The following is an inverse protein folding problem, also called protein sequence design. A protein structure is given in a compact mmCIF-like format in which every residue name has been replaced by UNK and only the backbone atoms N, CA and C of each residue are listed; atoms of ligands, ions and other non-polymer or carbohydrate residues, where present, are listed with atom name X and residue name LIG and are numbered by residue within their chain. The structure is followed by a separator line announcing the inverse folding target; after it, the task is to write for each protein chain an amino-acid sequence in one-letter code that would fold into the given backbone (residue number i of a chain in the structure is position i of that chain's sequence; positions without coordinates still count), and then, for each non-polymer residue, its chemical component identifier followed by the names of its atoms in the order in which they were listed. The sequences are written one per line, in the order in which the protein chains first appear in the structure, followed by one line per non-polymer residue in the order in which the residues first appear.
data_IF_022542985653
#
_entry.id   IF_022542985653
#
_cell.length_a   1.000
_cell.length_b   1.000
_cell.length_c   1.000
_cell.angle_alpha   90.00
_cell.angle_beta   90.00
_cell.angle_gamma   90.00
#
_symmetry.space_group_name_H-M   'P 1'
#
loop_
_entity.id
_entity.type
_entity.pdbx_description
1 polymer ?
#
# COMPACT_ATOMS: atom_id res chain seq x y z
N UNK A 1 35.28 -49.81 65.29
CA UNK A 1 33.90 -50.24 64.18
C UNK A 1 32.97 -49.64 64.77
N UNK A 2 32.34 -48.12 63.83
CA UNK A 2 31.49 -47.66 64.77
C UNK A 2 30.06 -47.72 63.30
N UNK A 3 28.79 -48.01 63.80
CA UNK A 3 28.05 -48.19 62.99
C UNK A 3 27.50 -46.74 62.63
N UNK A 4 27.37 -47.06 60.88
CA UNK A 4 26.20 -46.12 60.18
C UNK A 4 24.91 -45.73 61.19
N UNK A 5 24.87 -44.46 61.24
CA UNK A 5 23.08 -44.34 61.49
C UNK A 5 22.53 -43.49 60.44
N UNK A 6 21.51 -44.39 60.30
CA UNK A 6 20.69 -43.95 59.16
C UNK A 6 19.61 -43.31 59.32
N UNK A 7 19.74 -41.87 58.98
CA UNK A 7 18.70 -41.14 59.25
C UNK A 7 17.54 -41.03 58.31
N UNK A 8 16.23 -41.83 58.98
CA UNK A 8 14.84 -42.23 58.06
C UNK A 8 13.89 -40.81 57.97
N UNK A 9 13.94 -39.37 57.09
CA UNK A 9 13.37 -38.40 56.64
C UNK A 9 11.72 -38.78 56.44
N UNK A 10 11.16 -38.57 57.46
CA UNK A 10 9.37 -38.52 57.13
C UNK A 10 9.00 -37.49 56.40
N UNK A 11 8.76 -37.09 54.88
CA UNK A 11 8.02 -36.26 54.49
C UNK A 11 6.68 -36.46 54.34
N UNK A 12 5.95 -35.73 55.31
CA UNK A 12 4.41 -35.22 54.82
C UNK A 12 4.10 -34.93 53.42
N UNK A 13 4.23 -35.43 52.77
CA UNK A 13 3.19 -34.67 51.36
C UNK A 13 1.95 -33.76 51.66
N UNK A 14 2.03 -32.78 52.15
CA UNK A 14 0.48 -32.17 52.76
C UNK A 14 0.14 -31.83 50.94
N UNK A 15 -1.29 -32.84 50.78
CA UNK A 15 -1.89 -32.22 49.32
C UNK A 15 -2.70 -31.24 49.72
N UNK A 16 -2.30 -30.19 49.57
CA UNK A 16 -3.64 -28.55 49.16
C UNK A 16 -4.49 -29.34 48.20
N UNK A 17 -5.29 -29.05 47.98
CA UNK A 17 -6.16 -29.42 46.85
C UNK A 17 -6.79 -28.17 46.75
N UNK A 18 -6.15 -27.16 45.88
CA UNK A 18 -6.75 -26.04 45.72
C UNK A 18 -8.12 -26.27 44.72
N UNK A 19 -9.29 -26.30 45.04
CA UNK A 19 -10.01 -26.74 44.17
C UNK A 19 -9.82 -25.15 43.11
N UNK A 20 -9.41 -25.18 41.93
CA UNK A 20 -9.85 -24.60 40.63
C UNK A 20 -11.13 -24.32 40.84
N UNK A 21 -11.93 -23.23 41.19
CA UNK A 21 -13.24 -22.80 40.55
C UNK A 21 -12.49 -22.58 38.92
N UNK A 22 -13.10 -23.36 38.29
CA UNK A 22 -13.17 -23.35 36.59
C UNK A 22 -14.36 -22.90 36.12
N UNK A 23 -14.58 -21.70 36.17
CA UNK A 23 -15.29 -20.73 35.68
C UNK A 23 -15.31 -20.75 33.85
N UNK A 24 -16.13 -20.67 33.05
CA UNK A 24 -15.85 -21.28 31.70
C UNK A 24 -15.75 -20.24 31.44
N UNK A 25 -14.14 -19.56 30.10
CA UNK A 25 -13.94 -18.03 29.94
C UNK A 25 -14.42 -18.53 28.28
N UNK A 26 -14.61 -17.27 28.02
CA UNK A 26 -14.87 -17.46 26.67
C UNK A 26 -14.57 -16.15 25.61
N UNK A 27 -13.83 -16.60 24.87
CA UNK A 27 -12.91 -15.25 24.51
C UNK A 27 -13.43 -14.79 22.60
N UNK A 28 -13.81 -13.93 22.31
CA UNK A 28 -15.00 -13.43 21.36
C UNK A 28 -13.58 -12.19 20.78
N UNK A 29 -13.40 -12.54 19.45
CA UNK A 29 -13.24 -11.14 19.12
C UNK A 29 -14.33 -10.56 18.12
N UNK A 30 -14.21 -9.18 17.81
CA UNK A 30 -14.99 -8.40 16.74
C UNK A 30 -14.56 -7.31 16.59
N UNK A 31 -14.85 -7.27 15.27
CA UNK A 31 -14.45 -5.76 14.55
C UNK A 31 -15.12 -4.65 14.58
N UNK A 32 -14.40 -3.59 14.77
CA UNK A 32 -15.07 -2.24 14.36
C UNK A 32 -16.34 -1.78 13.22
N UNK A 33 -17.45 -1.80 13.46
CA UNK A 33 -18.27 -1.07 13.22
C UNK A 33 -19.17 -2.85 12.68
N UNK A 34 -18.35 -3.75 13.34
CA UNK A 34 -19.35 -5.48 13.11
C UNK A 34 -20.11 -5.43 14.21
N UNK A 35 -20.59 -6.74 14.44
CA UNK A 35 -21.54 -7.25 15.55
C UNK A 35 -21.03 -8.42 15.91
N UNK A 36 -21.35 -8.66 16.92
CA UNK A 36 -20.92 -9.95 17.90
C UNK A 36 -22.67 -10.79 18.63
N UNK A 37 -22.37 -11.58 18.93
CA UNK A 37 -23.63 -12.23 19.98
C UNK A 37 -23.25 -13.54 20.43
N UNK A 38 -23.78 -13.33 21.74
CA UNK A 38 -23.00 -14.65 22.69
C UNK A 38 -24.03 -14.63 24.08
N UNK A 39 -23.88 -15.89 24.62
CA UNK A 39 -25.26 -16.35 25.55
C UNK A 39 -24.73 -17.18 26.75
N UNK A 40 -25.50 -17.23 27.86
CA UNK A 40 -24.68 -18.50 28.90
C UNK A 40 -25.54 -19.94 28.61
N UNK A 41 -24.00 -20.70 28.48
CA UNK A 41 -23.90 -22.31 28.20
C UNK A 41 -25.81 -22.44 28.32
N UNK A 42 -26.35 -22.58 29.37
CA UNK A 42 -27.03 -22.94 29.72
C UNK A 42 -27.95 -22.23 30.67
N UNK A 43 -29.44 -21.64 30.70
CA UNK A 43 -30.54 -21.03 31.64
C UNK A 43 -31.42 -21.69 32.22
N UNK A 44 -31.73 -21.87 33.49
CA UNK A 44 -32.60 -22.44 34.27
C UNK A 44 -33.95 -21.71 34.31
N UNK A 45 -35.01 -22.53 33.49
CA UNK A 45 -36.55 -21.48 33.92
C UNK A 45 -36.97 -21.60 35.06
N UNK A 46 -38.32 -20.44 35.26
CA UNK A 46 -38.61 -19.46 34.73
C UNK A 46 -37.42 -18.26 35.00
N UNK A 47 -37.34 -17.63 34.05
CA UNK A 47 -36.06 -16.38 34.07
C UNK A 47 -37.36 -15.04 34.00
N UNK A 48 -36.94 -14.39 35.50
CA UNK A 48 -38.14 -13.09 35.56
C UNK A 48 -37.28 -11.73 36.02
N UNK A 49 -35.58 -12.24 35.75
CA UNK A 49 -34.58 -11.07 35.20
C UNK A 49 -33.50 -11.56 34.75
N UNK A 50 -32.97 -10.77 33.68
CA UNK A 50 -31.57 -10.35 33.10
C UNK A 50 -30.81 -9.09 33.19
N UNK A 51 -29.79 -9.51 33.60
CA UNK A 51 -28.34 -8.47 33.49
C UNK A 51 -27.33 -8.70 32.94
N UNK A 52 -26.91 -7.86 31.78
CA UNK A 52 -25.75 -7.88 31.30
C UNK A 52 -24.84 -7.13 32.03
N UNK A 53 -23.65 -6.77 32.68
CA UNK A 53 -22.71 -6.28 32.79
C UNK A 53 -21.52 -5.98 32.26
N UNK A 54 -21.21 -4.76 31.98
CA UNK A 54 -19.52 -4.78 31.15
C UNK A 54 -18.36 -4.33 32.33
N UNK A 55 -17.64 -4.66 32.02
CA UNK A 55 -16.49 -3.84 32.69
C UNK A 55 -15.33 -3.35 31.50
N UNK A 56 -15.08 -2.82 31.15
CA UNK A 56 -13.35 -2.55 30.48
C UNK A 56 -12.61 -2.09 31.13
N UNK A 57 -11.25 -2.26 30.81
CA UNK A 57 -9.98 -2.79 31.62
C UNK A 57 -9.90 -0.98 32.21
N UNK A 58 -10.32 0.16 31.72
CA UNK A 58 -9.40 1.30 33.15
C UNK A 58 -11.04 1.96 33.74
N UNK A 59 -12.29 1.07 33.24
CA UNK A 59 -13.92 1.78 34.32
C UNK A 59 -14.41 0.81 35.11
N UNK A 60 -15.51 1.64 35.80
CA UNK A 60 -16.44 1.10 36.97
C UNK A 60 -17.11 -0.55 35.98
N UNK A 61 -17.11 -1.38 36.52
CA UNK A 61 -18.69 -2.33 35.96
C UNK A 61 -19.89 -1.30 35.91
N UNK A 62 -20.32 -1.57 34.83
CA UNK A 62 -21.74 -1.12 34.21
C UNK A 62 -22.49 -1.55 34.01
N UNK A 63 -23.91 -1.83 33.76
CA UNK A 63 -25.04 -2.69 33.41
C UNK A 63 -24.66 -2.29 31.88
N UNK A 64 -24.76 -3.23 30.96
CA UNK A 64 -25.04 -3.27 29.35
C UNK A 64 -26.30 -3.03 28.78
N UNK A 65 -27.03 -4.03 29.88
CA UNK A 65 -28.31 -3.81 30.00
C UNK A 65 -29.29 -4.86 30.63
N UNK A 66 -30.38 -4.47 30.75
CA UNK A 66 -31.26 -4.91 31.73
C UNK A 66 -32.61 -5.26 31.09
N UNK A 67 -33.15 -6.48 31.80
CA UNK A 67 -34.51 -6.55 31.85
C UNK A 67 -35.35 -7.73 33.01
N UNK A 68 -36.34 -7.18 33.20
CA UNK A 68 -37.32 -7.95 34.09
C UNK A 68 -38.48 -7.79 33.56
N UNK A 69 -39.44 -9.20 34.29
CA UNK A 69 -40.47 -9.90 33.68
C UNK A 69 -42.07 -8.68 34.03
N UNK A 70 -41.73 -8.19 35.48
CA UNK A 70 -42.48 -6.88 35.71
C UNK A 70 -42.98 -5.93 34.99
N UNK A 71 -41.56 -4.86 34.32
CA UNK A 71 -41.47 -3.65 33.24
C UNK A 71 -41.49 -4.79 31.76
N UNK A 72 -41.32 -5.56 31.58
CA UNK A 72 -40.94 -6.24 30.12
C UNK A 72 -40.57 -5.77 28.92
N UNK A 73 -39.75 -4.65 29.25
CA UNK A 73 -38.63 -3.87 28.45
C UNK A 73 -37.68 -4.08 28.44
N UNK A 74 -36.67 -3.72 27.62
CA UNK A 74 -34.63 -4.23 27.71
C UNK A 74 -34.83 -2.44 28.13
N UNK A 75 -33.86 -2.19 29.48
CA UNK A 75 -33.06 -0.85 29.25
C UNK A 75 -31.66 -1.17 29.30
N UNK A 76 -31.17 -1.13 28.40
CA UNK A 76 -29.51 -0.39 27.83
C UNK A 76 -29.50 1.03 28.77
N UNK A 77 -28.05 0.60 28.62
CA UNK A 77 -27.42 2.13 29.49
C UNK A 77 -26.87 2.53 28.39
N UNK A 78 -26.77 4.05 28.21
CA UNK A 78 -26.21 5.15 27.56
C UNK A 78 -25.27 4.79 26.47
N UNK A 79 -24.46 4.09 27.08
CA UNK A 79 -23.28 3.69 26.14
C UNK A 79 -23.62 2.20 25.20
N UNK A 80 -24.77 1.61 26.04
CA UNK A 80 -25.05 0.50 24.60
C UNK A 80 -26.63 0.53 24.23
N UNK A 81 -26.94 1.68 23.90
CA UNK A 81 -28.26 2.78 23.91
C UNK A 81 -28.55 2.48 22.37
N UNK A 82 -29.68 1.58 21.40
CA UNK A 82 -29.88 1.56 20.16
C UNK A 82 -28.43 0.63 19.09
N UNK A 83 -27.82 -0.07 20.09
CA UNK A 83 -26.51 -0.84 19.32
C UNK A 83 -26.77 -2.75 19.73
N UNK A 84 -27.54 -2.54 21.20
CA UNK A 84 -27.55 -3.57 21.95
C UNK A 84 -29.08 -4.35 21.98
N UNK A 85 -29.16 -5.71 21.48
CA UNK A 85 -30.47 -6.63 21.83
C UNK A 85 -30.46 -7.33 22.71
N UNK A 86 -30.99 -7.95 23.57
CA UNK A 86 -31.25 -9.30 24.60
C UNK A 86 -32.57 -9.78 24.32
N UNK A 87 -32.32 -11.06 24.38
CA UNK A 87 -32.73 -12.22 23.85
C UNK A 87 -33.49 -12.76 25.43
N UNK A 88 -34.39 -12.18 25.33
CA UNK A 88 -34.86 -12.95 27.14
C UNK A 88 -35.13 -14.69 27.28
N UNK A 89 -35.30 -15.46 26.12
CA UNK A 89 -35.55 -16.57 26.47
C UNK A 89 -34.07 -17.42 26.56
N UNK A 90 -33.27 -17.04 25.66
CA UNK A 90 -32.02 -17.92 25.70
C UNK A 90 -31.03 -16.81 26.00
N UNK A 91 -31.12 -15.70 26.77
CA UNK A 91 -30.16 -14.58 27.73
C UNK A 91 -29.09 -13.70 26.96
N UNK A 92 -29.16 -14.32 25.26
CA UNK A 92 -28.24 -13.95 24.53
C UNK A 92 -28.01 -12.57 24.16
N UNK A 93 -27.21 -11.23 24.99
CA UNK A 93 -26.75 -10.27 23.82
C UNK A 93 -26.43 -10.12 22.94
N UNK A 94 -26.90 -9.63 21.53
CA UNK A 94 -26.20 -8.93 20.72
C UNK A 94 -25.75 -7.56 20.92
N UNK A 95 -24.43 -7.03 20.38
CA UNK A 95 -24.37 -6.18 20.34
C UNK A 95 -23.71 -5.61 18.87
N UNK A 96 -23.95 -4.45 18.01
CA UNK A 96 -23.97 -4.12 16.80
C UNK A 96 -22.89 -3.01 16.86
N UNK A 97 -22.45 -2.27 15.92
CA UNK A 97 -21.57 -0.87 15.52
C UNK A 97 -20.28 -1.11 16.61
N UNK A 98 -19.61 -1.86 17.02
CA UNK A 98 -18.99 -2.06 17.77
C UNK A 98 -17.94 -1.38 17.23
N UNK A 99 -17.15 -0.75 18.66
CA UNK A 99 -16.03 0.04 18.91
C UNK A 99 -15.15 -0.25 20.19
N UNK A 100 -13.59 0.18 20.16
CA UNK A 100 -12.63 -0.50 20.53
C UNK A 100 -13.20 -0.03 22.53
N UNK A 101 -14.28 0.92 22.52
CA UNK A 101 -14.89 0.94 23.83
C UNK A 101 -15.91 -0.02 24.79
N UNK A 102 -16.38 -0.73 23.60
CA UNK A 102 -17.27 -2.01 24.02
C UNK A 102 -16.03 -3.19 24.32
N UNK A 103 -14.87 -3.14 24.08
CA UNK A 103 -13.80 -4.24 24.64
C UNK A 103 -14.12 -4.46 26.28
N UNK A 104 -13.75 -5.68 26.75
CA UNK A 104 -13.37 -5.73 28.08
C UNK A 104 -14.09 -6.88 28.79
N UNK A 105 -14.41 -7.36 29.75
CA UNK A 105 -15.32 -8.31 30.96
C UNK A 105 -16.48 -8.29 30.45
N UNK A 106 -17.43 -8.90 30.10
CA UNK A 106 -19.28 -9.48 30.06
C UNK A 106 -19.43 -10.49 31.28
N UNK A 107 -19.98 -10.50 32.14
CA UNK A 107 -20.93 -11.38 32.83
C UNK A 107 -22.12 -11.24 32.92
N UNK A 108 -23.06 -11.98 33.60
CA UNK A 108 -24.65 -12.16 33.60
C UNK A 108 -25.45 -12.44 34.60
N UNK A 109 -26.05 -11.78 35.42
CA UNK A 109 -26.79 -12.13 36.21
C UNK A 109 -28.52 -12.46 35.59
N UNK A 110 -28.80 -13.62 36.40
CA UNK A 110 -30.55 -14.33 35.92
C UNK A 110 -30.73 -14.68 37.43
N UNK A 111 -32.03 -14.15 37.03
CA UNK A 111 -32.99 -14.01 38.37
C UNK A 111 -31.97 -13.72 39.86
N UNK A 112 -31.35 -12.71 39.42
CA UNK A 112 -30.28 -11.84 40.76
C UNK A 112 -28.93 -13.16 40.88
N UNK A 113 -28.82 -13.74 40.11
CA UNK A 113 -27.79 -14.72 40.92
C UNK A 113 -27.14 -14.77 39.11
N UNK A 114 -25.50 -14.03 39.68
CA UNK A 114 -24.39 -14.06 38.75
C UNK A 114 -23.83 -15.54 38.04
N UNK A 115 -23.75 -15.85 36.74
CA UNK A 115 -24.32 -16.66 36.48
C UNK A 115 -22.11 -16.91 36.58
N UNK A 116 -21.44 -18.48 36.23
CA UNK A 116 -20.10 -18.41 36.57
C UNK A 116 -19.15 -18.32 34.91
N UNK A 117 -20.06 -18.08 33.79
CA UNK A 117 -19.71 -17.48 32.35
C UNK A 117 -18.98 -16.68 32.50
N UNK A 118 -17.86 -16.39 32.33
CA UNK A 118 -17.40 -15.21 32.25
C UNK A 118 -17.28 -15.18 30.27
N UNK A 119 -17.66 -13.95 29.73
CA UNK A 119 -16.93 -13.46 27.98
C UNK A 119 -16.00 -12.20 28.35
N UNK A 120 -15.05 -12.25 27.33
CA UNK A 120 -14.27 -11.43 27.13
C UNK A 120 -14.45 -10.93 25.05
N UNK A 121 -14.88 -9.88 25.21
CA UNK A 121 -14.75 -9.20 24.34
C UNK A 121 -13.79 -8.81 23.99
N UNK A 122 -12.72 -8.93 22.67
CA UNK A 122 -11.85 -7.87 22.28
C UNK A 122 -12.07 -7.59 20.61
N UNK A 123 -12.18 -6.04 21.06
CA UNK A 123 -12.68 -5.28 19.67
C UNK A 123 -11.34 -4.68 18.89
N UNK A 124 -11.44 -5.37 17.78
CA UNK A 124 -10.03 -4.90 16.93
C UNK A 124 -10.46 -3.97 15.97
N UNK A 125 -9.57 -2.82 15.46
CA UNK A 125 -9.78 -2.12 14.41
C UNK A 125 -9.68 -2.94 13.19
N UNK A 126 -10.66 -2.22 11.69
CA UNK A 126 -10.08 -2.87 10.86
C UNK A 126 -8.66 -2.25 10.68
N UNK A 127 -8.16 -3.79 9.51
CA UNK A 127 -7.17 -3.85 8.73
C UNK A 127 -6.76 -2.75 7.68
N UNK A 128 -5.91 -2.01 7.55
CA UNK A 128 -5.88 -1.09 6.33
C UNK A 128 -5.18 -2.00 4.67
N UNK A 129 -5.34 -1.34 4.05
CA UNK A 129 -5.00 -1.99 2.70
C UNK A 129 -3.19 -1.83 2.95
N UNK A 130 -2.29 -2.71 3.38
CA UNK A 130 -0.99 -2.65 3.25
C UNK A 130 -0.36 -1.86 1.99
N UNK A 131 0.39 -1.25 1.82
CA UNK A 131 1.43 -0.25 1.01
C UNK A 131 2.60 -1.19 1.26
N UNK A 132 3.37 -1.60 0.00
CA UNK A 132 4.51 -2.12 0.12
C UNK A 132 5.18 -0.77 -0.44
N UNK A 133 7.00 -0.57 0.35
CA UNK A 133 8.02 0.27 0.18
C UNK A 133 8.96 -0.61 -0.67
N UNK A 134 9.30 0.17 -1.53
CA UNK A 134 10.65 -0.43 -2.24
C UNK A 134 11.78 0.29 -2.04
N UNK A 135 13.05 -0.45 -1.95
CA UNK A 135 14.09 -0.18 -1.50
C UNK A 135 15.23 -0.13 -2.09
N UNK A 136 15.92 0.35 -3.38
CA UNK A 136 16.89 -0.23 -4.24
C UNK A 136 18.03 -0.60 -3.63
N UNK A 137 18.57 -1.79 -3.90
CA UNK A 137 20.19 -1.66 -3.28
C UNK A 137 21.06 -1.39 -4.44
N UNK A 138 21.90 -0.16 -3.87
CA UNK A 138 22.81 0.21 -5.12
C UNK A 138 23.77 -0.95 -5.49
N UNK A 139 24.43 -1.64 -4.54
CA UNK A 139 25.45 -2.39 -5.09
C UNK A 139 25.17 -3.63 -5.74
N UNK A 140 23.54 -3.74 -5.82
CA UNK A 140 23.08 -4.66 -6.16
C UNK A 140 21.93 -4.64 -6.98
N UNK A 141 21.72 -3.77 -8.52
CA UNK A 141 20.87 -3.91 -9.18
C UNK A 141 19.74 -5.02 -9.48
N UNK A 142 20.03 -6.39 -9.08
CA UNK A 142 19.68 -7.71 -9.41
C UNK A 142 19.15 -7.99 -8.12
N UNK A 143 18.55 -7.06 -6.84
CA UNK A 143 17.64 -7.24 -5.65
C UNK A 143 17.60 -5.86 -4.97
N UNK A 144 16.56 -5.95 -4.47
CA UNK A 144 15.62 -5.20 -3.93
C UNK A 144 15.12 -5.38 -2.35
N UNK A 145 14.91 -4.92 -1.77
CA UNK A 145 14.23 -4.79 -0.30
C UNK A 145 12.59 -4.25 -0.38
N UNK A 146 11.59 -5.42 -0.12
CA UNK A 146 10.65 -4.55 0.10
C UNK A 146 10.38 -4.88 1.21
N UNK A 147 9.48 -4.05 1.88
CA UNK A 147 9.06 -2.70 3.29
C UNK A 147 7.45 -2.98 3.79
N UNK A 148 7.08 -4.10 4.46
CA UNK A 148 5.60 -3.30 4.98
C UNK A 148 5.85 -3.11 6.26
N UNK A 149 5.57 -1.92 6.55
CA UNK A 149 5.57 -0.95 7.95
C UNK A 149 4.56 -0.82 9.08
N UNK A 150 3.85 -2.83 9.28
CA UNK A 150 2.75 -2.44 10.10
C UNK A 150 2.95 -3.61 11.43
N UNK A 151 1.96 -3.13 12.66
CA UNK A 151 2.25 -3.83 13.82
C UNK A 151 1.64 -5.38 13.78
N UNK A 152 0.72 -5.38 12.91
CA UNK A 152 0.08 -6.80 13.07
C UNK A 152 1.13 -7.78 12.19
N UNK A 153 0.59 -9.10 12.49
CA UNK A 153 0.84 -10.30 11.67
C UNK A 153 1.49 -10.00 10.01
N UNK A 154 2.49 -10.06 9.59
CA UNK A 154 3.02 -9.90 8.42
C UNK A 154 3.08 -11.54 7.37
N UNK A 155 2.38 -11.41 6.30
CA UNK A 155 2.75 -13.14 5.65
C UNK A 155 3.09 -12.33 4.50
N UNK A 156 4.42 -12.44 4.02
CA UNK A 156 4.65 -12.33 3.04
C UNK A 156 4.27 -13.95 1.30
N UNK A 157 4.07 -13.20 0.50
CA UNK A 157 3.20 -14.32 -0.60
C UNK A 157 4.22 -13.79 -1.81
N UNK A 158 4.51 -14.75 -2.73
CA UNK A 158 4.44 -14.81 -3.83
C UNK A 158 3.31 -14.92 -4.92
N UNK A 159 3.71 -14.80 -6.39
CA UNK A 159 2.58 -15.40 -7.09
C UNK A 159 2.33 -16.40 -7.33
N UNK A 160 2.89 -17.57 -6.77
CA UNK A 160 2.72 -19.07 -6.51
C UNK A 160 1.91 -19.57 -5.55
N UNK A 161 1.70 -18.15 -4.51
CA UNK A 161 0.99 -18.26 -3.48
C UNK A 161 1.79 -18.48 -1.58
N UNK A 162 3.32 -18.84 -1.94
CA UNK A 162 3.94 -20.08 -1.59
C UNK A 162 4.67 -18.30 -0.32
N UNK A 163 4.56 -18.98 0.83
CA UNK A 163 4.92 -18.04 2.09
C UNK A 163 6.29 -17.85 2.21
N UNK A 164 6.75 -16.70 2.21
CA UNK A 164 7.97 -15.84 2.08
C UNK A 164 8.65 -16.23 3.79
N UNK A 165 9.99 -16.23 4.16
CA UNK A 165 10.08 -15.58 5.39
C UNK A 165 11.04 -14.00 5.64
N UNK A 166 9.83 -12.69 6.16
CA UNK A 166 10.59 -11.69 6.27
C UNK A 166 11.62 -11.57 7.70
N UNK A 167 12.29 -10.50 7.64
CA UNK A 167 12.85 -10.48 8.27
C UNK A 167 12.54 -8.68 9.12
N UNK A 168 12.33 -8.71 10.77
CA UNK A 168 12.02 -8.21 11.57
C UNK A 168 12.69 -6.83 11.40
N UNK A 169 11.48 -5.54 10.85
CA UNK A 169 12.22 -4.23 10.41
C UNK A 169 11.98 -3.50 11.93
N UNK A 170 12.84 -2.29 12.14
CA UNK A 170 12.24 -1.66 13.33
C UNK A 170 12.17 0.04 12.73
N UNK A 171 11.03 0.43 13.26
CA UNK A 171 10.71 0.46 14.91
C UNK A 171 9.37 -0.88 14.98
N UNK A 172 8.71 -1.41 13.49
CA UNK A 172 7.53 -2.08 13.46
C UNK A 172 7.49 -2.45 12.03
N UNK A 173 7.00 -3.88 11.51
CA UNK A 173 6.91 -4.47 10.43
C UNK A 173 7.96 -5.48 9.94
N UNK A 174 8.20 -5.82 8.97
CA UNK A 174 8.93 -6.38 7.99
C UNK A 174 9.52 -5.85 6.54
N UNK A 175 10.62 -6.80 6.53
CA UNK A 175 11.55 -6.49 5.76
C UNK A 175 12.04 -7.83 4.72
N UNK A 176 11.95 -7.55 3.43
CA UNK A 176 11.83 -8.89 2.16
C UNK A 176 12.71 -8.47 1.43
N UNK A 177 13.70 -9.66 1.04
CA UNK A 177 14.78 -9.47 -0.04
C UNK A 177 14.42 -10.02 -1.35
N UNK A 178 14.39 -9.54 -2.05
CA UNK A 178 14.07 -10.14 -3.49
C UNK A 178 15.31 -10.15 -4.52
N UNK A 179 15.44 -11.09 -5.28
CA UNK A 179 16.08 -11.36 -6.47
C UNK A 179 15.52 -11.58 -7.52
N UNK A 180 16.10 -10.88 -8.67
CA UNK A 180 15.80 -11.15 -10.17
C UNK A 180 15.69 -12.32 -10.56
N UNK A 181 14.36 -12.98 -11.29
CA UNK A 181 14.41 -14.33 -11.23
C UNK A 181 14.56 -14.27 -12.75
N UNK A 182 14.07 -13.16 -13.91
CA UNK A 182 13.60 -13.23 -15.26
C UNK A 182 12.47 -13.47 -15.54
N UNK A 183 11.53 -13.59 -14.71
CA UNK A 183 10.07 -13.51 -15.24
C UNK A 183 9.14 -12.56 -14.76
N UNK A 184 8.89 -11.46 -15.62
CA UNK A 184 7.92 -10.56 -15.27
C UNK A 184 6.72 -10.12 -14.98
N UNK A 185 6.14 -11.67 -14.60
CA UNK A 185 5.06 -11.72 -14.19
C UNK A 185 5.04 -12.30 -12.32
N UNK A 186 6.09 -12.51 -11.97
CA UNK A 186 6.49 -12.90 -10.94
C UNK A 186 6.14 -11.81 -10.03
N UNK A 187 5.22 -11.74 -8.80
CA UNK A 187 4.94 -10.60 -7.77
C UNK A 187 5.37 -11.09 -6.42
N UNK A 188 5.10 -10.08 -5.63
CA UNK A 188 4.95 -10.46 -3.95
C UNK A 188 3.94 -9.33 -3.78
N UNK A 189 3.57 -9.79 -2.60
CA UNK A 189 2.28 -9.28 -1.74
C UNK A 189 2.70 -9.16 -0.01
N UNK A 190 2.03 -8.23 0.26
CA UNK A 190 2.02 -8.91 2.12
C UNK A 190 0.72 -8.77 2.60
N UNK A 191 0.27 -9.21 3.30
CA UNK A 191 -0.99 -9.96 3.63
C UNK A 191 -0.47 -9.26 5.38
N UNK A 192 -1.19 -8.49 6.11
CA UNK A 192 -1.73 -7.81 7.05
C UNK A 192 -2.96 -9.38 7.88
N UNK A 193 -2.39 -9.98 9.19
CA UNK A 193 -3.38 -10.10 9.55
C UNK A 193 -4.22 -10.51 11.27
N UNK A 194 -4.95 -10.56 11.61
CA UNK A 194 -5.59 -9.66 12.92
C UNK A 194 -6.62 -11.18 13.31
N UNK A 195 -6.84 -11.00 14.62
CA UNK A 195 -7.89 -12.29 14.78
C UNK A 195 -9.15 -12.27 14.03
N UNK A 196 -9.76 -11.09 13.47
CA UNK A 196 -10.64 -11.53 12.49
C UNK A 196 -10.62 -11.16 11.08
N UNK A 197 -10.00 -10.62 10.24
CA UNK A 197 -9.49 -10.81 8.82
C UNK A 197 -8.28 -10.61 8.86
N UNK A 198 -8.04 -10.96 7.34
CA UNK A 198 -6.61 -10.98 6.59
C UNK A 198 -7.41 -9.45 5.64
N UNK A 199 -6.00 -8.97 5.45
CA UNK A 199 -5.80 -7.88 4.66
C UNK A 199 -4.39 -7.65 3.80
N UNK A 200 -5.08 -7.81 2.13
CA UNK A 200 -3.72 -7.91 1.37
C UNK A 200 -3.39 -6.58 0.46
N UNK A 201 -2.47 -6.48 -0.09
CA UNK A 201 -1.39 -5.13 -0.45
C UNK A 201 -1.50 -5.68 -2.07
N UNK A 202 -1.59 -4.58 -2.66
CA UNK A 202 -1.63 -4.53 -3.98
C UNK A 202 -0.31 -5.19 -4.29
N UNK A 203 -0.38 -6.09 -6.01
CA UNK A 203 0.83 -7.31 -5.96
C UNK A 203 2.04 -6.06 -6.45
N UNK A 204 3.16 -6.30 -6.18
CA UNK A 204 4.36 -5.59 -7.01
C UNK A 204 5.07 -6.77 -7.60
N UNK A 205 5.00 -6.11 -9.22
CA UNK A 205 5.65 -7.36 -9.93
C UNK A 205 7.48 -6.90 -9.98
N UNK A 206 7.88 -7.90 -11.01
CA UNK A 206 9.28 -8.16 -10.94
C UNK A 206 9.32 -7.29 -11.94
N UNK A 207 8.71 -6.86 -12.87
CA UNK A 207 9.15 -5.57 -13.97
C UNK A 207 9.01 -4.04 -13.14
N UNK A 208 8.37 -4.00 -12.91
CA UNK A 208 8.22 -2.83 -11.45
C UNK A 208 9.38 -2.63 -10.62
N UNK A 209 9.85 -3.58 -10.09
CA UNK A 209 11.11 -3.86 -9.31
C UNK A 209 12.82 -3.89 -10.47
N UNK A 210 12.43 -4.31 -11.41
CA UNK A 210 14.11 -3.93 -12.14
C UNK A 210 13.59 -4.04 -13.02
N UNK A 211 14.53 -2.55 -13.42
CA UNK A 211 14.51 -2.39 -15.14
C UNK A 211 15.29 -3.22 -16.18
N UNK A 212 14.11 -3.60 -16.88
CA UNK A 212 14.60 -4.46 -18.26
C UNK A 212 15.90 -3.94 -18.90
N UNK A 213 17.36 -4.01 -18.90
CA UNK A 213 18.45 -3.50 -19.67
C UNK A 213 18.03 -4.09 -21.34
N UNK A 214 17.47 -2.44 -21.62
CA UNK A 214 16.99 -2.60 -22.99
C UNK A 214 18.04 -3.42 -24.17
N UNK A 215 17.77 -3.72 -25.26
CA UNK A 215 18.68 -4.65 -25.56
C UNK A 215 19.83 -3.74 -26.67
N UNK A 216 21.39 -4.06 -25.84
CA UNK A 216 21.93 -3.30 -26.14
C UNK A 216 22.92 -3.26 -27.38
N UNK A 217 22.48 -4.45 -27.85
CA UNK A 217 22.59 -4.83 -29.96
C UNK A 217 22.00 -3.94 -30.40
N UNK A 218 21.19 -3.03 -30.43
CA UNK A 218 20.11 -2.26 -30.68
C UNK A 218 21.00 -0.58 -30.76
N UNK A 219 21.58 -0.39 -29.76
CA UNK A 219 23.00 0.33 -29.93
C UNK A 219 23.94 0.64 -30.99
N UNK A 220 24.24 -0.66 -30.50
CA UNK A 220 25.21 -1.82 -31.26
C UNK A 220 24.81 -1.20 -33.32
N UNK A 221 24.01 -1.94 -33.63
CA UNK A 221 23.22 -1.71 -34.77
C UNK A 221 23.25 -0.26 -35.31
N UNK A 222 22.40 0.94 -34.64
CA UNK A 222 22.42 2.18 -34.89
C UNK A 222 24.12 2.63 -34.88
N UNK A 223 25.14 2.42 -34.40
CA UNK A 223 26.46 2.61 -34.32
C UNK A 223 26.92 2.12 -35.52
N UNK A 224 26.89 0.91 -35.79
CA UNK A 224 26.74 0.22 -37.05
C UNK A 224 26.14 0.51 -38.52
N UNK A 225 25.20 1.29 -38.05
CA UNK A 225 24.46 2.05 -39.23
C UNK A 225 24.96 3.29 -39.86
N UNK A 226 25.19 3.89 -38.49
CA UNK A 226 25.67 5.10 -38.76
C UNK A 226 27.13 5.35 -39.33
N UNK A 227 28.62 4.37 -38.78
CA UNK A 227 29.54 4.03 -39.44
C UNK A 227 29.56 3.94 -41.07
N UNK A 228 28.43 2.94 -41.08
CA UNK A 228 28.25 2.70 -42.83
C UNK A 228 27.77 3.75 -43.78
N UNK A 229 26.61 4.42 -42.88
CA UNK A 229 25.97 5.43 -44.09
C UNK A 229 26.62 6.48 -44.12
N UNK A 230 27.45 7.45 -43.10
CA UNK A 230 28.47 8.67 -42.83
C UNK A 230 29.88 8.35 -43.87
N UNK A 231 30.31 7.24 -44.30
CA UNK A 231 31.55 7.50 -45.51
C UNK A 231 30.68 6.97 -46.55
N UNK A 232 29.43 6.57 -46.88
CA UNK A 232 28.64 6.13 -48.02
C UNK A 232 28.05 8.00 -48.57
N UNK A 233 27.25 8.16 -47.42
CA UNK A 233 27.06 9.44 -47.36
C UNK A 233 28.15 10.79 -48.25
N UNK A 234 29.28 10.64 -47.57
CA UNK A 234 30.43 11.59 -47.87
C UNK A 234 31.16 11.14 -49.54
N UNK A 235 31.10 9.70 -49.56
CA UNK A 235 31.54 9.38 -51.11
C UNK A 235 30.82 9.75 -52.04
N UNK A 236 28.89 10.04 -51.71
CA UNK A 236 28.26 10.00 -52.55
C UNK A 236 27.97 11.45 -52.34
N UNK A 237 27.93 12.86 -51.71
CA UNK A 237 28.52 13.84 -51.38
C UNK A 237 29.38 14.63 -52.76
N UNK A 238 30.68 13.97 -52.51
CA UNK A 238 31.99 14.42 -53.53
C UNK A 238 31.94 13.80 -54.30
N UNK A 239 31.58 12.72 -54.66
CA UNK A 239 31.72 12.26 -55.90
C UNK A 239 30.05 11.69 -57.28
N UNK A 240 29.37 12.44 -57.06
CA UNK A 240 28.25 12.15 -57.51
C UNK A 240 27.05 13.60 -57.37
N UNK A 241 27.50 14.89 -58.76
CA UNK A 241 27.21 16.02 -58.66
C UNK A 241 25.89 16.33 -58.54
N UNK A 242 24.92 15.70 -59.05
CA UNK A 242 23.58 15.45 -58.70
C UNK A 242 23.08 15.76 -57.59
N UNK A 243 23.60 14.50 -56.61
CA UNK A 243 23.57 14.24 -55.29
C UNK A 243 23.88 15.39 -54.29
N UNK A 244 25.15 16.02 -54.48
CA UNK A 244 25.47 17.02 -54.64
C UNK A 244 25.00 17.92 -54.54
N UNK A 245 24.19 18.78 -55.46
CA UNK A 245 23.65 19.87 -55.90
C UNK A 245 22.00 19.80 -54.77
N UNK A 246 21.93 18.40 -54.47
CA UNK A 246 20.22 18.44 -54.30
C UNK A 246 20.88 18.56 -52.56
N UNK A 247 21.80 17.77 -52.12
CA UNK A 247 21.66 17.68 -51.14
C UNK A 247 22.24 19.00 -50.51
N UNK A 248 23.32 19.80 -50.98
CA UNK A 248 23.30 21.22 -50.49
C UNK A 248 21.93 21.98 -50.29
N UNK A 249 21.60 22.43 -51.69
CA UNK A 249 20.89 23.02 -51.79
C UNK A 249 19.31 23.13 -51.05
N UNK A 250 19.00 22.16 -50.40
CA UNK A 250 18.10 21.21 -48.70
C UNK A 250 18.83 21.48 -47.49
N UNK A 251 19.94 22.02 -47.79
CA UNK A 251 20.57 22.33 -46.13
C UNK A 251 21.28 22.89 -46.18
N UNK A 252 21.76 23.79 -47.14
CA UNK A 252 22.90 24.89 -46.64
C UNK A 252 22.33 25.65 -46.12
N UNK A 253 21.07 26.45 -45.47
CA UNK A 253 20.36 26.96 -44.81
C UNK A 253 20.10 26.45 -43.61
N UNK A 254 20.74 25.26 -42.95
CA UNK A 254 20.55 25.08 -41.78
C UNK A 254 21.89 25.30 -40.98
N UNK A 255 21.59 25.84 -39.87
CA UNK A 255 23.09 26.88 -39.15
C UNK A 255 24.27 25.84 -38.63
N UNK A 256 23.72 24.57 -37.97
CA UNK A 256 24.58 23.63 -38.33
C UNK A 256 25.21 22.43 -39.52
N UNK A 257 24.00 21.79 -40.13
CA UNK A 257 24.28 21.42 -41.01
C UNK A 257 25.25 22.16 -42.30
N UNK A 258 24.97 23.15 -42.53
CA UNK A 258 25.07 24.16 -43.73
C UNK A 258 26.81 23.79 -43.15
N UNK A 259 26.88 24.47 -42.07
CA UNK A 259 28.60 24.21 -41.94
C UNK A 259 29.65 23.11 -41.72
N UNK A 260 28.81 21.97 -41.73
CA UNK A 260 29.38 21.01 -41.71
C UNK A 260 29.59 20.30 -43.06
N UNK A 261 28.48 20.85 -44.50
CA UNK A 261 28.78 20.79 -45.79
C UNK A 261 29.67 21.71 -46.13
N UNK A 262 30.14 22.94 -46.20
CA UNK A 262 30.71 24.08 -46.08
C UNK A 262 31.95 23.50 -46.25
N UNK A 263 32.49 22.47 -44.64
CA UNK A 263 33.55 22.16 -44.37
C UNK A 263 33.95 20.65 -45.31
N UNK A 264 33.27 20.28 -45.82
CA UNK A 264 33.37 18.87 -46.78
C UNK A 264 33.85 19.35 -48.06
N UNK A 265 33.05 20.90 -48.42
CA UNK A 265 33.44 21.40 -49.99
C UNK A 265 34.51 22.05 -50.01
N UNK A 266 35.77 22.10 -48.74
CA UNK A 266 37.04 22.77 -48.78
C UNK A 266 36.76 24.48 -48.27
N UNK A 267 35.29 24.55 -48.18
CA UNK A 267 35.25 26.39 -47.74
C UNK A 267 35.15 26.88 -46.45
N UNK A 268 35.95 27.42 -46.39
CA UNK A 268 36.34 27.60 -45.04
C UNK A 268 35.98 29.36 -44.55
N UNK A 269 34.74 29.41 -44.60
CA UNK A 269 34.01 30.82 -44.68
C UNK A 269 33.71 31.02 -43.44
N UNK A 270 33.71 30.00 -42.25
CA UNK A 270 33.29 30.71 -40.20
C UNK A 270 33.91 29.47 -39.86
N UNK A 271 35.43 29.71 -39.56
CA UNK A 271 35.80 28.69 -38.80
C UNK A 271 35.21 28.76 -37.16
N UNK A 272 35.05 29.94 -36.53
CA UNK A 272 34.50 29.63 -35.30
C UNK A 272 33.79 30.04 -34.72
N UNK A 273 32.19 29.98 -34.59
CA UNK A 273 30.88 30.07 -34.68
C UNK A 273 30.47 29.09 -34.02
N UNK A 274 30.41 28.89 -32.87
CA UNK A 274 29.71 27.50 -32.18
C UNK A 274 27.91 27.64 -32.49
N UNK A 275 27.54 26.59 -33.09
CA UNK A 275 26.39 26.66 -33.87
C UNK A 275 25.24 27.07 -32.72
N UNK A 276 25.46 27.01 -31.21
CA UNK A 276 24.51 27.75 -29.91
C UNK A 276 24.02 29.62 -30.62
N UNK A 277 25.57 30.25 -31.52
CA UNK A 277 25.52 31.78 -32.00
C UNK A 277 24.56 31.71 -32.86
N UNK A 278 24.48 30.82 -33.87
CA UNK A 278 23.72 30.84 -34.84
C UNK A 278 22.68 30.55 -35.42
N UNK A 279 21.99 29.76 -33.87
CA UNK A 279 20.48 29.38 -33.65
C UNK A 279 20.22 31.04 -33.17
N UNK A 280 20.54 31.42 -32.45
CA UNK A 280 20.16 32.33 -31.72
C UNK A 280 20.20 34.09 -32.29
N UNK A 281 21.25 33.91 -33.60
CA UNK A 281 21.01 35.16 -34.53
C UNK A 281 19.78 35.22 -35.76
N UNK A 282 19.57 33.74 -36.00
CA UNK A 282 18.46 33.49 -37.35
C UNK A 282 16.98 34.05 -36.23
N UNK A 283 17.05 33.60 -35.03
CA UNK A 283 15.67 33.93 -34.53
C UNK A 283 15.80 35.58 -34.40
N UNK A 284 16.41 36.06 -33.63
CA UNK A 284 16.68 37.79 -33.86
C UNK A 284 16.57 38.49 -34.84
N UNK A 285 16.82 37.84 -36.10
CA UNK A 285 16.21 38.23 -37.63
C UNK A 285 15.18 38.12 -37.95
N UNK A 286 14.16 37.24 -37.59
CA UNK A 286 12.76 36.98 -37.85
C UNK A 286 11.95 37.86 -37.22
N UNK A 287 12.36 38.20 -35.64
CA UNK A 287 12.03 39.17 -34.83
C UNK A 287 12.04 40.31 -34.97
N UNK A 288 13.02 40.65 -36.41
CA UNK A 288 13.26 42.48 -36.53
C UNK A 288 12.23 42.58 -37.73
N UNK A 289 12.42 41.37 -38.74
CA UNK A 289 11.27 41.65 -39.80
C UNK A 289 9.78 41.61 -39.60
N UNK A 290 9.44 41.15 -38.34
CA UNK A 290 8.09 41.54 -38.54
C UNK A 290 7.79 42.82 -37.70
N UNK A 291 9.07 43.90 -36.97
CA UNK A 291 8.77 45.09 -36.75
C UNK A 291 8.54 45.95 -37.56
N UNK A 292 9.26 45.64 -39.18
CA UNK A 292 9.46 46.35 -39.68
C UNK A 292 8.29 46.98 -41.11
N UNK A 293 7.20 46.35 -40.86
CA UNK A 293 6.00 45.76 -41.65
C UNK A 293 4.92 47.34 -41.28
N UNK A 294 4.81 48.11 -42.39
CA UNK A 294 4.27 49.31 -42.58
C UNK A 294 2.52 48.71 -42.18
N UNK A 295 1.80 49.60 -41.27
CA UNK A 295 0.26 49.35 -41.51
C UNK A 295 -0.31 50.77 -42.24
N UNK A 296 -0.43 50.45 -43.41
CA UNK A 296 -1.34 51.48 -44.27
C UNK A 296 -3.07 50.82 -44.59
N UNK A 297 -3.87 51.67 -43.75
CA UNK A 297 -5.02 51.52 -43.86
C UNK A 297 -5.14 52.45 -45.11
N UNK A 298 -6.70 52.25 -45.76
CA UNK A 298 -7.82 53.25 -45.83
C UNK A 298 -8.34 52.37 -47.17
N UNK A 299 -9.99 52.47 -47.14
CA UNK A 299 -11.43 52.51 -47.21
C UNK A 299 -11.24 52.19 -49.26
N UNK A 300 -12.72 52.11 -49.06
CA UNK A 300 -14.01 52.21 -48.58
C UNK A 300 -15.36 51.56 -49.29
N UNK A 301 -16.21 51.04 -48.72
CA UNK A 301 -17.70 51.18 -49.50
C UNK A 301 -18.00 49.73 -49.80
N UNK A 302 -19.47 49.03 -49.58
CA UNK A 302 -20.68 49.59 -49.02
C UNK A 302 -21.97 48.75 -48.93
N UNK A 303 -22.70 49.61 -48.17
CA UNK A 303 -24.05 48.54 -48.33
C UNK A 303 -24.00 47.65 -46.97
N UNK A 304 -24.98 48.08 -46.01
CA UNK A 304 -26.55 47.74 -45.70
C UNK A 304 -27.34 46.50 -45.56
N UNK A 305 -27.90 45.44 -44.82
CA UNK A 305 -28.94 46.00 -43.81
C UNK A 305 -28.56 44.93 -42.74
N UNK A 306 -29.04 45.54 -41.55
CA UNK A 306 -29.75 45.67 -40.62
C UNK A 306 -30.85 44.21 -39.85
N UNK A 307 -31.13 44.35 -38.41
CA UNK A 307 -31.16 43.17 -37.53
C UNK A 307 -32.33 42.61 -37.61
N UNK A 308 -32.25 41.37 -37.13
CA UNK A 308 -33.14 40.27 -35.97
C UNK A 308 -32.20 39.71 -34.96
#
# INVERSE_FOLDING_TARGET
MSPLKYSTTFICAVFIAIRAASGEEVNIVGEVGGRVSFRPTSINPPVSSIIWKHKNSIGPVVKATEWDEDDGFNTPNQRFKGITTLDKETGEITITNLNIEHSGLYTIDINSKEQEQIFYLEVLAALPKPEIKIEKIEINPNAVYLICEYSETIIWKNSAGETLKGSPQSPKGELLKVEKQGNPEVFYTCTLKNAVRESTSDPVYERDLFEESGPWWIVLIVLFLILIAAPIFVLLYKFWPRFHKIVYNNLKGKPCIGAILDRLDGNKKNEDKPCEERTAKSTNEEMKQDKDRPNETLLNEGGKESPN
#
